data_IF_525267917995
#
_entry.id   IF_525267917995
#
_cell.length_a   1.000
_cell.length_b   1.000
_cell.length_c   1.000
_cell.angle_alpha   90.00
_cell.angle_beta   90.00
_cell.angle_gamma   90.00
#
_symmetry.space_group_name_H-M   'P 1'
#
loop_
_entity.id
_entity.type
_entity.pdbx_description
1 polymer ?
#
# COMPACT_ATOMS: atom_id res chain seq x y z
N UNK A 1 -4.52 -46.33 -23.64
CA UNK A 1 -3.59 -45.34 -24.40
C UNK A 1 -2.88 -45.21 -22.92
N UNK A 2 -1.87 -45.37 -23.14
CA UNK A 2 -0.43 -45.34 -21.76
C UNK A 2 0.37 -44.83 -22.17
N UNK A 3 1.38 -43.94 -21.91
CA UNK A 3 2.73 -43.32 -22.38
C UNK A 3 3.44 -43.51 -21.19
N UNK A 4 4.86 -43.67 -21.33
CA UNK A 4 6.11 -44.33 -19.78
C UNK A 4 6.70 -42.76 -20.07
N UNK A 5 6.87 -42.93 -18.78
CA UNK A 5 8.40 -41.81 -18.18
C UNK A 5 9.33 -42.53 -18.59
N UNK A 6 10.39 -40.95 -19.35
CA UNK A 6 11.66 -42.15 -19.35
C UNK A 6 12.27 -40.28 -18.69
N UNK A 7 13.33 -40.44 -17.47
CA UNK A 7 13.98 -39.24 -17.53
C UNK A 7 15.41 -39.42 -18.27
N UNK A 8 16.01 -38.14 -18.56
CA UNK A 8 17.34 -37.78 -18.46
C UNK A 8 18.27 -36.80 -18.09
N UNK A 9 19.06 -36.36 -18.03
CA UNK A 9 20.09 -35.40 -17.96
C UNK A 9 21.30 -35.82 -18.10
N UNK A 10 22.84 -34.72 -18.55
CA UNK A 10 23.04 -34.21 -17.63
C UNK A 10 24.15 -33.00 -18.20
N UNK A 11 24.54 -32.54 -17.39
CA UNK A 11 25.24 -31.16 -17.54
C UNK A 11 26.03 -30.92 -18.82
N UNK A 12 26.43 -29.75 -18.87
CA UNK A 12 28.04 -29.53 -19.71
C UNK A 12 28.71 -28.44 -19.67
N UNK A 13 29.75 -28.80 -19.28
CA UNK A 13 31.04 -27.61 -18.90
C UNK A 13 31.73 -27.03 -20.51
N UNK A 14 31.61 -25.69 -20.02
CA UNK A 14 32.56 -25.31 -21.14
C UNK A 14 34.09 -24.18 -20.77
N UNK A 15 34.51 -24.66 -21.57
CA UNK A 15 36.33 -24.34 -21.26
C UNK A 15 36.44 -23.07 -21.34
N UNK A 16 37.89 -22.39 -21.24
CA UNK A 16 38.64 -20.54 -21.52
C UNK A 16 38.91 -21.09 -22.71
N UNK A 17 38.80 -19.86 -23.21
CA UNK A 17 39.60 -19.44 -24.82
C UNK A 17 40.25 -18.09 -24.40
N UNK A 18 41.56 -17.73 -25.20
CA UNK A 18 41.91 -16.16 -25.12
C UNK A 18 42.07 -15.95 -27.00
N UNK A 19 42.06 -14.46 -27.49
CA UNK A 19 42.00 -13.41 -26.56
C UNK A 19 41.71 -11.83 -27.59
N UNK A 20 40.65 -10.88 -27.28
CA UNK A 20 41.36 -9.82 -28.46
C UNK A 20 41.25 -8.29 -27.67
N UNK A 21 42.02 -7.32 -27.72
CA UNK A 21 42.18 -6.27 -26.74
C UNK A 21 41.69 -4.65 -27.64
N UNK A 22 41.60 -3.54 -26.63
CA UNK A 22 41.40 -2.20 -26.90
C UNK A 22 40.35 -1.72 -27.62
N UNK A 23 39.53 -1.02 -26.71
CA UNK A 23 40.05 -0.10 -26.68
C UNK A 23 39.66 1.05 -25.08
N UNK A 24 40.48 2.16 -24.81
CA UNK A 24 40.19 2.76 -23.93
C UNK A 24 39.53 4.46 -24.26
N UNK A 25 38.45 5.08 -23.45
CA UNK A 25 38.21 6.34 -23.28
C UNK A 25 38.59 6.70 -21.91
N UNK A 26 38.74 7.93 -21.90
CA UNK A 26 39.41 8.76 -20.72
C UNK A 26 38.17 9.40 -20.40
N UNK A 27 37.34 10.21 -19.58
CA UNK A 27 36.48 10.96 -19.98
C UNK A 27 37.01 11.69 -18.71
N UNK A 28 37.34 13.12 -19.03
CA UNK A 28 38.48 14.16 -18.41
C UNK A 28 37.47 15.10 -18.03
N UNK A 29 37.17 15.54 -16.54
CA UNK A 29 36.53 16.54 -16.54
C UNK A 29 37.16 17.98 -16.30
N UNK A 30 36.18 19.03 -16.79
CA UNK A 30 37.22 20.48 -16.76
C UNK A 30 35.55 21.75 -16.51
N UNK A 31 36.51 22.53 -16.20
CA UNK A 31 35.96 23.77 -15.18
C UNK A 31 36.02 24.92 -15.78
N UNK A 32 35.09 25.65 -15.74
CA UNK A 32 35.55 27.58 -15.55
C UNK A 32 34.86 27.88 -17.29
N UNK A 33 34.00 29.06 -17.31
CA UNK A 33 34.29 30.16 -16.88
C UNK A 33 33.75 31.44 -17.91
N UNK A 34 32.58 32.10 -17.66
CA UNK A 34 32.47 33.51 -18.48
C UNK A 34 31.63 33.55 -19.83
N UNK A 35 30.70 34.59 -19.42
CA UNK A 35 30.64 35.38 -20.59
C UNK A 35 30.19 35.19 -22.22
N UNK A 36 28.60 36.74 -22.18
CA UNK A 36 28.32 36.92 -23.65
C UNK A 36 27.44 36.01 -24.16
N UNK A 37 26.33 36.70 -24.27
CA UNK A 37 25.15 35.98 -25.27
C UNK A 37 24.42 37.56 -25.93
N UNK A 38 24.46 37.23 -27.01
CA UNK A 38 23.37 38.01 -27.79
C UNK A 38 21.94 38.04 -28.11
N UNK A 39 21.32 38.46 -28.46
CA UNK A 39 19.51 38.67 -28.22
C UNK A 39 19.63 38.89 -29.36
N UNK A 40 18.59 37.86 -30.18
CA UNK A 40 17.87 37.82 -31.61
C UNK A 40 16.08 37.91 -31.02
N UNK A 41 15.64 39.19 -31.19
CA UNK A 41 14.04 39.78 -31.09
C UNK A 41 13.81 39.16 -32.49
N UNK A 42 12.53 38.18 -32.76
CA UNK A 42 11.60 38.08 -33.80
C UNK A 42 10.45 38.50 -33.67
N UNK A 43 10.30 39.87 -33.95
CA UNK A 43 8.65 40.12 -34.41
C UNK A 43 7.57 39.28 -35.09
N UNK A 44 6.60 39.25 -34.15
CA UNK A 44 5.36 38.59 -34.96
C UNK A 44 4.50 39.92 -35.23
N UNK A 45 4.08 40.38 -36.59
CA UNK A 45 3.31 40.97 -36.94
C UNK A 45 2.27 40.50 -37.09
N UNK A 46 1.04 41.64 -36.54
CA UNK A 46 -0.39 41.24 -37.22
C UNK A 46 -0.75 41.13 -38.58
N UNK A 47 -1.43 40.03 -38.78
CA UNK A 47 -2.45 40.12 -40.30
C UNK A 47 -3.88 39.49 -39.74
N UNK A 48 -4.52 40.77 -39.77
CA UNK A 48 -5.87 40.76 -39.42
C UNK A 48 -6.85 40.32 -41.02
N UNK A 49 -7.50 39.69 -41.13
CA UNK A 49 -7.72 38.84 -42.13
C UNK A 49 -9.59 38.40 -41.51
N UNK A 50 -10.15 39.93 -42.47
CA UNK A 50 -11.52 39.55 -41.77
C UNK A 50 -12.25 38.51 -43.09
N UNK A 51 -13.09 37.51 -42.45
CA UNK A 51 -13.52 36.12 -42.84
C UNK A 51 -15.28 36.47 -42.45
N UNK A 52 -15.96 37.09 -43.39
CA UNK A 52 -17.71 37.28 -43.33
C UNK A 52 -18.27 35.92 -43.53
N UNK A 53 -18.07 35.52 -42.91
CA UNK A 53 -19.30 33.73 -42.94
C UNK A 53 -20.50 33.91 -42.14
N UNK A 54 -21.75 33.88 -42.83
CA UNK A 54 -23.46 33.83 -42.62
C UNK A 54 -23.39 33.06 -41.29
N UNK A 55 -24.00 32.80 -40.21
CA UNK A 55 -24.31 31.80 -38.97
C UNK A 55 -24.87 30.59 -39.74
N UNK A 56 -24.55 29.74 -40.14
CA UNK A 56 -25.46 28.16 -40.61
C UNK A 56 -26.21 27.58 -39.66
N UNK A 57 -27.17 27.56 -39.59
CA UNK A 57 -28.70 26.99 -38.50
C UNK A 57 -28.19 25.10 -38.70
N UNK A 58 -27.33 24.86 -37.87
CA UNK A 58 -27.55 23.36 -38.12
C UNK A 58 -26.90 23.09 -36.96
N UNK A 59 -25.97 23.57 -36.04
CA UNK A 59 -25.37 23.36 -34.64
C UNK A 59 -25.96 22.61 -33.79
N UNK A 60 -26.54 20.83 -33.74
CA UNK A 60 -27.04 20.86 -32.18
C UNK A 60 -25.75 20.77 -31.18
N UNK A 61 -26.52 21.29 -30.44
CA UNK A 61 -25.42 21.70 -29.11
C UNK A 61 -24.22 20.96 -28.44
N UNK A 62 -22.70 20.73 -29.41
CA UNK A 62 -22.35 19.53 -28.82
C UNK A 62 -22.27 19.20 -27.19
N UNK A 63 -22.91 17.51 -26.85
CA UNK A 63 -22.92 17.27 -25.33
C UNK A 63 -21.23 17.40 -24.85
N UNK A 64 -21.22 18.20 -23.49
CA UNK A 64 -19.97 18.23 -23.46
C UNK A 64 -19.57 16.37 -22.44
N UNK A 65 -18.41 16.03 -23.10
CA UNK A 65 -18.30 14.64 -23.15
C UNK A 65 -17.60 14.74 -21.45
N UNK A 66 -18.28 14.11 -20.75
CA UNK A 66 -17.67 13.99 -19.06
C UNK A 66 -16.92 13.12 -19.21
N UNK A 67 -15.65 13.25 -18.89
CA UNK A 67 -14.72 12.46 -18.50
C UNK A 67 -14.52 12.24 -16.91
N UNK A 68 -14.95 11.36 -16.42
CA UNK A 68 -14.77 10.57 -15.22
C UNK A 68 -13.99 9.22 -14.73
N UNK A 69 -13.97 8.85 -13.62
CA UNK A 69 -12.74 7.70 -13.30
C UNK A 69 -13.48 6.50 -13.78
N UNK A 70 -14.43 6.26 -14.46
CA UNK A 70 -15.39 5.13 -15.17
C UNK A 70 -14.84 5.28 -16.57
N UNK A 71 -14.32 6.41 -17.10
CA UNK A 71 -14.33 6.75 -19.11
C UNK A 71 -13.09 6.06 -19.06
N UNK A 72 -13.02 5.52 -20.07
CA UNK A 72 -11.28 5.28 -20.29
C UNK A 72 -11.11 6.34 -21.38
N UNK A 73 -9.20 6.55 -21.03
CA UNK A 73 -8.84 7.28 -21.61
C UNK A 73 -7.87 6.78 -23.27
N UNK A 74 -8.11 6.99 -24.35
CA UNK A 74 -7.71 5.89 -25.28
C UNK A 74 -5.85 6.66 -25.58
N UNK A 75 -5.68 8.07 -25.08
CA UNK A 75 -4.64 7.92 -25.43
C UNK A 75 -3.62 8.41 -23.95
N UNK A 76 -2.11 7.94 -23.74
CA UNK A 76 -1.43 8.24 -22.70
C UNK A 76 -1.76 9.31 -22.07
N UNK A 77 -1.51 10.51 -22.28
CA UNK A 77 -1.56 12.30 -21.94
C UNK A 77 -2.18 13.21 -22.60
N UNK A 78 -2.47 14.12 -22.06
CA UNK A 78 -2.41 14.31 -20.44
C UNK A 78 -3.14 13.43 -19.73
N UNK A 79 -2.53 13.28 -18.66
CA UNK A 79 -3.45 12.17 -17.32
C UNK A 79 -4.70 12.96 -16.87
N UNK A 80 -5.53 13.20 -16.55
CA UNK A 80 -6.84 13.58 -15.96
C UNK A 80 -6.34 13.47 -14.32
N UNK A 81 -5.36 12.16 -13.56
CA UNK A 81 -5.19 11.79 -12.59
C UNK A 81 -3.96 11.89 -12.06
N UNK A 82 -2.99 13.08 -12.39
CA UNK A 82 -1.62 12.91 -12.75
C UNK A 82 -0.81 12.32 -11.13
N UNK A 83 -1.79 12.54 -9.90
CA UNK A 83 -1.31 12.28 -8.80
C UNK A 83 -1.52 10.62 -8.71
N UNK A 84 -2.55 9.50 -9.73
CA UNK A 84 -2.78 8.37 -9.90
C UNK A 84 -0.75 7.95 -10.05
N UNK A 85 -0.13 8.59 -11.30
CA UNK A 85 0.76 7.99 -11.56
C UNK A 85 2.13 8.75 -10.52
N UNK A 86 2.02 9.63 -10.21
CA UNK A 86 2.77 9.97 -8.84
C UNK A 86 2.96 8.90 -7.77
N UNK A 87 1.53 8.26 -7.32
CA UNK A 87 1.75 6.98 -6.25
C UNK A 87 2.74 5.85 -6.90
N UNK A 88 1.85 5.92 -8.26
CA UNK A 88 2.58 4.35 -9.11
C UNK A 88 3.70 4.44 -9.12
N UNK A 89 4.50 5.82 -9.46
CA UNK A 89 5.71 6.05 -9.70
C UNK A 89 6.51 5.79 -8.15
N UNK A 90 5.58 6.18 -6.75
CA UNK A 90 6.68 6.51 -5.45
C UNK A 90 6.75 4.78 -5.16
N UNK A 91 5.26 4.06 -5.87
CA UNK A 91 5.60 2.57 -4.90
C UNK A 91 6.46 1.49 -6.07
N UNK A 92 7.30 1.95 -7.23
CA UNK A 92 8.30 1.77 -8.10
C UNK A 92 9.92 1.77 -7.35
N UNK A 93 9.32 2.69 -6.35
CA UNK A 93 11.11 3.28 -6.17
C UNK A 93 10.75 2.50 -4.66
N UNK A 94 10.12 2.47 -3.86
CA UNK A 94 10.19 1.92 -2.70
C UNK A 94 10.04 0.26 -2.88
N UNK A 95 10.26 -0.17 -3.61
CA UNK A 95 9.58 -2.00 -4.38
C UNK A 95 10.93 -2.91 -3.42
N UNK A 96 10.49 -3.91 -3.06
CA UNK A 96 11.23 -4.75 -1.93
C UNK A 96 10.87 -6.22 -2.45
N UNK A 97 11.69 -6.98 -2.24
CA UNK A 97 11.27 -8.75 -1.83
C UNK A 97 11.91 -9.27 -0.71
N UNK A 98 11.11 -9.94 -0.46
CA UNK A 98 11.35 -10.95 0.92
C UNK A 98 12.96 -11.24 1.75
N UNK A 99 13.05 -12.00 0.73
CA UNK A 99 14.57 -12.47 0.18
C UNK A 99 15.73 -11.56 0.40
N UNK A 100 15.50 -10.63 0.46
CA UNK A 100 16.64 -8.96 1.08
C UNK A 100 17.00 -9.18 2.61
N UNK A 101 15.88 -9.77 3.28
CA UNK A 101 15.76 -9.60 5.15
C UNK A 101 16.29 -10.74 5.68
N UNK A 102 17.40 -10.98 5.70
CA UNK A 102 17.75 -11.56 6.80
C UNK A 102 17.43 -11.83 8.24
N UNK A 103 16.13 -13.53 7.81
CA UNK A 103 15.27 -13.77 9.21
C UNK A 103 16.17 -14.75 10.13
N UNK A 104 17.90 -14.99 10.36
CA UNK A 104 18.64 -15.66 10.81
C UNK A 104 18.37 -15.33 12.57
N UNK A 105 18.30 -14.63 12.72
CA UNK A 105 17.93 -14.12 14.27
C UNK A 105 16.67 -14.36 14.78
N UNK A 106 15.61 -13.88 14.18
CA UNK A 106 14.43 -14.41 13.91
C UNK A 106 14.05 -15.82 13.93
N UNK A 107 14.92 -16.62 13.53
CA UNK A 107 14.77 -18.07 13.92
C UNK A 107 14.79 -18.53 15.48
N UNK A 108 16.59 -18.01 15.72
CA UNK A 108 16.97 -18.11 16.94
C UNK A 108 16.25 -17.29 18.29
N UNK A 109 15.87 -16.69 18.06
CA UNK A 109 14.25 -15.76 18.63
C UNK A 109 13.24 -16.58 18.94
N UNK A 110 12.78 -16.62 18.16
CA UNK A 110 11.36 -17.32 17.87
C UNK A 110 11.80 -19.11 19.11
N UNK A 111 13.15 -19.71 18.60
CA UNK A 111 13.17 -21.14 19.71
C UNK A 111 13.53 -20.79 20.67
N UNK A 112 14.15 -19.88 21.32
CA UNK A 112 15.20 -19.35 22.37
C UNK A 112 15.08 -18.32 23.45
N UNK A 113 14.16 -17.32 22.43
CA UNK A 113 14.38 -15.62 23.30
C UNK A 113 12.79 -15.56 23.33
N UNK A 114 11.70 -16.21 22.43
CA UNK A 114 10.40 -15.83 22.81
C UNK A 114 9.50 -16.96 23.80
N UNK A 115 8.72 -15.93 24.68
CA UNK A 115 7.99 -16.89 25.92
C UNK A 115 6.99 -17.68 24.80
N UNK A 116 5.75 -18.21 25.47
CA UNK A 116 5.29 -19.35 25.58
C UNK A 116 3.75 -18.06 24.68
N UNK A 117 3.50 -17.22 25.42
CA UNK A 117 2.65 -16.20 25.20
C UNK A 117 2.66 -15.49 24.08
N UNK A 118 4.42 -14.80 24.02
CA UNK A 118 4.82 -14.22 22.70
C UNK A 118 4.72 -14.79 21.19
N UNK A 119 5.22 -16.05 21.50
CA UNK A 119 5.00 -16.92 20.34
C UNK A 119 3.08 -17.20 20.09
N UNK A 120 2.51 -17.77 20.56
CA UNK A 120 1.18 -17.54 20.77
C UNK A 120 0.37 -15.82 19.86
N UNK A 121 1.05 -15.17 20.33
CA UNK A 121 0.41 -13.91 20.20
C UNK A 121 0.69 -13.69 18.82
N UNK A 122 2.08 -13.85 18.28
CA UNK A 122 2.82 -13.76 16.86
C UNK A 122 1.66 -14.94 15.80
N UNK A 123 1.69 -15.88 16.76
CA UNK A 123 1.19 -17.03 15.50
C UNK A 123 -0.48 -16.80 15.60
N UNK A 124 -1.28 -16.23 16.46
CA UNK A 124 -2.59 -15.55 16.02
C UNK A 124 -2.86 -14.52 15.00
N UNK A 125 -1.87 -13.31 14.90
CA UNK A 125 -1.54 -12.19 14.05
C UNK A 125 -1.25 -13.09 12.65
N UNK A 126 0.20 -13.75 12.40
CA UNK A 126 -0.16 -14.81 10.94
C UNK A 126 -1.14 -15.39 10.42
N UNK A 127 -2.14 -16.24 11.21
CA UNK A 127 -2.68 -16.76 11.30
C UNK A 127 -3.64 -15.90 10.17
N UNK A 128 -4.17 -14.92 10.39
CA UNK A 128 -4.94 -14.01 9.11
C UNK A 128 -4.44 -13.44 8.64
N UNK A 129 -3.32 -12.77 8.85
CA UNK A 129 -2.75 -11.63 8.21
C UNK A 129 -2.42 -12.02 6.71
N UNK A 130 -1.75 -13.40 6.41
CA UNK A 130 -1.41 -13.97 4.96
C UNK A 130 -3.13 -13.76 4.29
N UNK A 131 -3.97 -14.36 4.70
CA UNK A 131 -5.31 -14.32 4.46
C UNK A 131 -5.86 -12.96 3.75
N UNK A 132 -5.55 -12.08 4.90
CA UNK A 132 -6.01 -10.70 4.29
C UNK A 132 -5.62 -9.68 3.65
N UNK A 133 -4.42 -10.19 3.72
CA UNK A 133 -3.54 -9.44 2.00
C UNK A 133 -4.39 -9.95 0.44
N UNK A 134 -4.67 -11.57 0.92
CA UNK A 134 -5.11 -12.31 0.15
C UNK A 134 -6.46 -11.53 -0.62
N UNK A 135 -7.45 -11.11 0.82
CA UNK A 135 -8.62 -9.94 0.57
C UNK A 135 -8.35 -8.84 -0.27
N UNK A 136 -7.44 -8.19 0.44
CA UNK A 136 -6.80 -6.65 -0.21
C UNK A 136 -6.26 -6.91 -1.41
N UNK A 137 -5.63 -7.67 -2.15
CA UNK A 137 -5.46 -8.12 -3.54
C UNK A 137 -6.70 -8.30 -4.57
N UNK A 138 -7.47 -9.40 -3.68
CA UNK A 138 -8.53 -9.32 -4.36
C UNK A 138 -9.62 -8.56 -4.66
N UNK A 139 -9.83 -6.96 -3.64
CA UNK A 139 -10.24 -6.59 -4.15
C UNK A 139 -9.61 -5.38 -5.81
N UNK A 140 -8.21 -5.12 -5.56
CA UNK A 140 -7.36 -4.54 -6.63
C UNK A 140 -7.81 -5.28 -7.77
N UNK A 141 -7.40 -6.83 -7.58
CA UNK A 141 -7.59 -7.30 -8.96
C UNK A 141 -8.98 -7.29 -9.62
N UNK A 142 -9.93 -7.90 -8.61
CA UNK A 142 -11.22 -8.48 -9.40
C UNK A 142 -12.53 -7.07 -9.02
N UNK A 143 -12.04 -6.39 -8.52
CA UNK A 143 -13.21 -4.82 -8.15
C UNK A 143 -12.90 -3.31 -8.76
N UNK A 144 -11.72 -2.85 -8.81
CA UNK A 144 -11.15 -1.70 -8.59
C UNK A 144 -10.84 -1.97 -10.32
N UNK A 145 -10.27 -2.71 -10.91
CA UNK A 145 -9.48 -3.01 -12.40
C UNK A 145 -11.03 -2.92 -13.06
N UNK A 146 -11.88 -3.53 -12.51
CA UNK A 146 -13.24 -3.11 -13.63
C UNK A 146 -13.97 -2.18 -13.30
N UNK A 147 -14.19 -1.77 -12.80
CA UNK A 147 -14.63 -0.29 -12.25
C UNK A 147 -13.61 0.90 -13.09
N UNK A 148 -12.43 1.22 -13.06
CA UNK A 148 -11.70 2.22 -12.96
C UNK A 148 -10.84 2.06 -14.41
N UNK A 149 -10.54 3.00 -15.00
CA UNK A 149 -10.61 2.84 -16.79
C UNK A 149 -9.31 4.37 -17.35
N UNK A 150 -9.10 5.38 -16.63
CA UNK A 150 -8.01 5.96 -16.79
C UNK A 150 -6.81 5.19 -16.67
N UNK A 151 -5.50 5.04 -17.82
CA UNK A 151 -4.49 4.63 -17.80
C UNK A 151 -3.61 5.04 -16.68
N UNK A 152 -3.35 6.21 -15.67
CA UNK A 152 -2.83 6.74 -14.88
C UNK A 152 -3.15 6.05 -13.18
N UNK A 153 -4.71 5.66 -13.57
CA UNK A 153 -5.62 4.70 -12.33
C UNK A 153 -4.83 3.28 -12.23
N UNK A 154 -4.96 2.75 -13.51
CA UNK A 154 -4.57 1.58 -13.85
C UNK A 154 -3.65 0.82 -13.59
N UNK A 155 -2.11 2.11 -13.84
CA UNK A 155 -1.22 1.97 -13.51
C UNK A 155 -0.95 1.85 -12.17
N UNK A 156 -1.56 2.61 -10.98
CA UNK A 156 -1.30 2.74 -9.73
C UNK A 156 -2.10 1.47 -8.90
N UNK A 157 -3.22 0.93 -9.54
CA UNK A 157 -3.96 0.18 -9.05
C UNK A 157 -3.33 -1.39 -9.05
N UNK A 158 -2.47 -1.62 -10.63
CA UNK A 158 -1.55 -2.37 -10.96
C UNK A 158 -0.33 -3.15 -10.05
N UNK A 159 -0.02 -1.47 -9.66
CA UNK A 159 1.51 -1.39 -8.49
C UNK A 159 0.89 -1.65 -7.23
N UNK A 160 -0.05 -1.15 -6.80
CA UNK A 160 -0.48 -1.94 -5.70
C UNK A 160 -0.94 -3.41 -5.21
N UNK A 161 -1.57 -3.69 -6.38
CA UNK A 161 -1.95 -5.25 -6.63
C UNK A 161 -0.64 -5.63 -6.82
N UNK A 162 0.37 -5.79 -7.14
CA UNK A 162 1.68 -6.45 -7.01
C UNK A 162 2.33 -6.35 -5.98
N UNK A 163 2.22 -5.41 -5.10
CA UNK A 163 2.69 -5.43 -4.09
C UNK A 163 2.10 -6.62 -2.82
N UNK A 164 0.64 -6.28 -2.84
CA UNK A 164 0.28 -7.04 -1.88
C UNK A 164 0.64 -8.98 -2.60
N UNK A 165 0.90 -9.11 -3.77
CA UNK A 165 1.50 -10.81 -3.94
C UNK A 165 2.89 -10.62 -3.00
N UNK A 166 3.16 -9.45 -2.98
CA UNK A 166 4.66 -9.19 -2.06
C UNK A 166 4.67 -9.44 -0.71
N UNK A 167 3.45 -9.18 -0.20
CA UNK A 167 3.44 -9.21 1.38
C UNK A 167 2.73 -10.50 1.45
N UNK A 168 1.99 -10.83 0.82
CA UNK A 168 1.63 -12.59 0.88
C UNK A 168 2.93 -13.37 0.92
N UNK A 169 3.95 -13.20 -0.55
CA UNK A 169 4.89 -13.89 0.02
C UNK A 169 5.42 -13.44 1.09
N UNK A 170 5.78 -12.57 1.61
CA UNK A 170 6.59 -12.29 3.13
C UNK A 170 6.40 -12.82 3.74
N UNK A 171 5.30 -12.76 4.42
CA UNK A 171 4.57 -13.34 5.35
C UNK A 171 4.91 -14.60 5.26
N UNK A 172 4.17 -15.45 4.29
CA UNK A 172 4.64 -16.77 3.93
C UNK A 172 6.45 -17.00 3.84
N UNK A 173 6.81 -16.42 3.51
CA UNK A 173 7.91 -16.52 3.72
C UNK A 173 8.99 -16.76 4.78
N UNK A 174 8.64 -15.81 6.16
CA UNK A 174 8.65 -15.90 7.16
C UNK A 174 8.28 -16.71 8.68
N UNK A 175 6.57 -17.20 7.84
CA UNK A 175 6.35 -18.32 8.33
C UNK A 175 6.98 -19.43 8.19
N UNK A 176 7.61 -19.98 6.70
CA UNK A 176 8.08 -20.81 6.36
C UNK A 176 9.85 -21.26 6.57
N UNK A 177 10.28 -20.08 7.62
CA UNK A 177 11.24 -19.78 8.00
C UNK A 177 11.64 -20.47 9.67
N UNK A 178 10.61 -20.11 10.31
CA UNK A 178 10.08 -19.96 11.67
C UNK A 178 9.72 -21.47 11.88
N UNK A 179 9.28 -22.29 10.75
CA UNK A 179 9.16 -23.83 10.84
C UNK A 179 7.23 -23.57 11.32
N UNK A 180 6.52 -22.96 11.04
CA UNK A 180 5.45 -22.94 10.95
C UNK A 180 4.47 -23.98 10.15
N UNK A 181 3.70 -24.70 10.40
CA UNK A 181 3.07 -25.62 9.77
C UNK A 181 2.15 -25.42 8.88
N UNK A 182 1.84 -25.62 7.61
CA UNK A 182 1.02 -25.25 6.45
C UNK A 182 -0.19 -25.03 6.90
N UNK A 183 -1.09 -26.13 7.68
CA UNK A 183 -2.24 -26.21 8.48
C UNK A 183 -2.73 -24.50 8.95
N UNK A 184 -1.54 -24.05 9.40
CA UNK A 184 -2.04 -22.68 10.20
C UNK A 184 -2.67 -21.84 8.78
N UNK A 185 -2.14 -21.61 8.07
CA UNK A 185 -2.61 -21.03 6.29
C UNK A 185 -4.66 -21.38 6.54
N UNK A 186 -4.78 -21.97 7.37
CA UNK A 186 -5.76 -22.82 7.02
C UNK A 186 -6.91 -22.53 8.31
N UNK A 187 -6.08 -22.28 9.41
CA UNK A 187 -6.56 -21.70 10.65
C UNK A 187 -7.32 -21.36 10.80
N UNK A 188 -7.61 -20.13 10.32
CA UNK A 188 -8.27 -18.66 10.39
C UNK A 188 -9.76 -19.43 10.52
N UNK A 189 -10.17 -20.23 9.49
CA UNK A 189 -11.60 -20.51 9.14
C UNK A 189 -12.35 -21.40 10.57
N UNK A 190 -11.36 -21.84 11.74
CA UNK A 190 -11.58 -22.48 12.88
C UNK A 190 -12.31 -21.57 14.05
N UNK A 191 -11.17 -20.32 13.84
CA UNK A 191 -11.80 -18.89 14.87
C UNK A 191 -12.24 -18.42 14.44
N UNK A 192 -13.55 -18.19 15.57
CA UNK A 192 -14.92 -17.53 15.18
C UNK A 192 -14.35 -15.97 14.74
N UNK A 193 -13.69 -15.30 15.19
CA UNK A 193 -13.27 -14.09 15.23
C UNK A 193 -12.51 -13.45 14.04
N UNK A 194 -11.46 -14.47 13.37
CA UNK A 194 -11.11 -14.72 12.22
C UNK A 194 -11.83 -14.48 10.92
N UNK A 195 -13.01 -15.96 11.01
CA UNK A 195 -14.03 -16.46 10.34
C UNK A 195 -15.23 -15.13 10.07
N UNK A 196 -15.48 -14.52 11.02
CA UNK A 196 -16.45 -13.13 10.96
C UNK A 196 -15.63 -12.06 10.19
N UNK A 197 -14.64 -11.84 10.65
CA UNK A 197 -13.71 -10.83 9.33
C UNK A 197 -13.77 -11.42 8.33
N UNK A 198 -13.49 -12.51 7.75
CA UNK A 198 -13.34 -12.99 6.61
C UNK A 198 -14.74 -12.76 5.71
N UNK A 199 -15.98 -13.44 6.48
CA UNK A 199 -17.14 -13.43 5.73
C UNK A 199 -17.55 -12.57 5.83
N UNK A 200 -17.24 -10.99 6.37
CA UNK A 200 -17.63 -9.50 6.20
C UNK A 200 -16.54 -8.69 5.27
N UNK A 201 -15.72 -9.04 5.13
CA UNK A 201 -14.84 -9.37 3.90
C UNK A 201 -15.58 -9.62 2.25
N UNK A 202 -16.24 -10.42 2.57
CA UNK A 202 -16.82 -11.43 1.47
C UNK A 202 -18.25 -10.76 1.42
N UNK A 203 -18.65 -9.50 2.28
CA UNK A 203 -20.38 -8.75 1.70
C UNK A 203 -20.68 -7.85 0.75
N UNK A 204 -18.51 -7.55 0.64
CA UNK A 204 -18.94 -6.14 -0.40
C UNK A 204 -18.54 -6.89 -1.84
N UNK A 205 -19.18 -5.43 -2.73
CA UNK A 205 -19.55 -6.25 -4.12
C UNK A 205 -19.55 -4.56 -5.02
N UNK A 206 -19.56 -4.64 -6.41
CA UNK A 206 -19.03 -3.53 -7.23
C UNK A 206 -20.46 -3.21 -7.88
N UNK A 207 -21.44 -3.88 -7.39
CA UNK A 207 -22.93 -4.08 -8.77
C UNK A 207 -23.37 -2.41 -8.58
N UNK A 208 -23.29 -1.52 -8.32
CA UNK A 208 -23.47 0.02 -8.54
C UNK A 208 -22.39 0.78 -8.13
N UNK A 209 -22.64 2.30 -8.47
CA UNK A 209 -22.05 3.55 -7.75
C UNK A 209 -21.72 3.47 -6.36
N UNK A 210 -22.69 2.81 -5.42
CA UNK A 210 -22.70 2.95 -4.19
C UNK A 210 -22.09 1.88 -3.37
N UNK A 211 -22.36 0.82 -3.99
CA UNK A 211 -21.35 -0.53 -3.74
C UNK A 211 -19.54 -0.02 -3.85
N UNK A 212 -19.58 0.33 -5.17
CA UNK A 212 -18.09 0.80 -5.41
C UNK A 212 -17.70 1.24 -4.12
N UNK A 213 -18.22 2.71 -3.91
CA UNK A 213 -17.87 3.91 -2.78
C UNK A 213 -17.95 3.32 -1.43
N UNK A 214 -19.00 2.18 -1.04
CA UNK A 214 -18.47 1.34 0.15
C UNK A 214 -17.26 0.33 0.21
N UNK A 215 -17.15 -0.17 -1.07
CA UNK A 215 -16.13 -1.30 -0.77
C UNK A 215 -14.76 -0.58 -1.08
N UNK A 216 -14.49 0.81 -1.60
CA UNK A 216 -13.58 1.42 -1.62
C UNK A 216 -13.45 2.04 -0.22
N UNK A 217 -14.24 2.40 0.81
CA UNK A 217 -14.38 3.38 2.04
C UNK A 217 -13.69 1.30 2.68
N UNK A 218 -14.27 0.48 2.43
CA UNK A 218 -14.27 -1.00 3.07
C UNK A 218 -12.62 -1.50 3.44
N UNK A 219 -12.16 -1.36 2.11
CA UNK A 219 -11.43 -1.87 2.13
C UNK A 219 -9.68 -1.42 2.21
N UNK A 220 -10.12 0.25 0.91
CA UNK A 220 -8.94 1.14 1.33
C UNK A 220 -8.52 1.57 2.48
N UNK A 221 -9.61 2.31 3.33
CA UNK A 221 -9.00 2.81 4.52
C UNK A 221 -9.39 2.13 5.88
N UNK A 222 -10.60 1.39 5.67
CA UNK A 222 -10.67 -0.14 7.06
C UNK A 222 -9.91 -1.26 7.43
N UNK A 223 -9.58 -1.71 5.82
CA UNK A 223 -8.92 -3.47 6.11
C UNK A 223 -7.81 -2.53 5.64
N UNK A 224 -6.92 -1.98 4.68
CA UNK A 224 -6.10 -1.52 4.65
C UNK A 224 -5.54 -0.43 5.77
N UNK A 225 -5.67 0.37 5.80
CA UNK A 225 -5.69 1.70 6.71
C UNK A 225 -5.65 1.82 8.39
N UNK A 226 -6.77 0.51 8.99
CA UNK A 226 -6.82 0.02 10.09
C UNK A 226 -7.13 -1.16 10.69
N UNK A 227 -7.49 -2.33 10.28
CA UNK A 227 -7.22 -3.53 10.30
C UNK A 227 -5.63 -4.10 10.46
N UNK A 228 -5.31 -3.81 9.35
CA UNK A 228 -3.84 -3.97 9.08
C UNK A 228 -2.41 -3.47 10.12
N UNK A 229 -3.02 -2.32 10.17
CA UNK A 229 -2.24 -1.16 11.32
C UNK A 229 -2.46 -1.71 13.10
N UNK A 230 -3.48 -2.56 12.89
CA UNK A 230 -3.92 -2.98 14.33
C UNK A 230 -2.64 -4.24 15.13
N UNK A 231 -2.58 -4.86 13.15
CA UNK A 231 -1.65 -6.31 13.94
C UNK A 231 -0.04 -5.42 13.79
N UNK A 232 0.18 -4.41 12.50
CA UNK A 232 1.59 -4.08 12.50
C UNK A 232 2.04 -3.33 13.87
N UNK A 233 1.21 -2.83 14.76
CA UNK A 233 1.50 -2.37 16.08
C UNK A 233 2.09 -3.24 16.74
N UNK A 234 1.26 -4.63 16.79
CA UNK A 234 1.45 -5.89 17.59
C UNK A 234 2.77 -6.12 17.40
N UNK A 235 3.60 -6.71 16.02
CA UNK A 235 5.01 -7.29 15.27
C UNK A 235 5.84 -5.92 15.55
N UNK A 236 5.49 -4.13 15.26
CA UNK A 236 6.53 -3.54 15.96
C UNK A 236 7.35 -3.43 17.37
N UNK A 237 6.10 -4.03 18.30
CA UNK A 237 6.64 -3.79 19.73
C UNK A 237 7.56 -5.18 20.21
N UNK A 238 7.73 -6.11 19.09
CA UNK A 238 8.84 -6.87 19.24
C UNK A 238 10.60 -6.64 18.97
N UNK A 239 10.62 -5.47 17.83
CA UNK A 239 12.08 -5.01 17.54
C UNK A 239 12.87 -4.09 18.45
N UNK A 240 11.29 -3.70 19.26
CA UNK A 240 11.60 -2.47 20.06
C UNK A 240 12.13 -3.27 21.59
N UNK A 241 12.14 -4.22 21.32
CA UNK A 241 12.73 -5.39 22.91
C UNK A 241 14.18 -6.16 22.38
N UNK A 242 14.21 -5.69 21.22
CA UNK A 242 15.50 -6.44 20.59
C UNK A 242 15.36 -8.08 19.73
N UNK A 243 13.99 -8.53 19.75
CA UNK A 243 13.70 -9.48 19.51
C UNK A 243 13.15 -10.04 17.69
N UNK A 244 13.02 -10.41 17.16
CA UNK A 244 12.39 -10.60 15.68
C UNK A 244 12.77 -9.54 14.56
N UNK A 245 14.04 -8.98 14.65
CA UNK A 245 14.29 -7.68 13.74
C UNK A 245 14.07 -7.74 11.91
N UNK A 246 14.26 -9.04 11.70
CA UNK A 246 13.98 -9.54 10.49
C UNK A 246 12.31 -9.52 10.24
N UNK A 247 11.35 -9.68 10.68
CA UNK A 247 10.03 -9.94 10.71
C UNK A 247 9.91 -8.06 11.01
N UNK A 248 10.22 -7.47 11.78
CA UNK A 248 10.51 -5.94 12.20
C UNK A 248 10.49 -4.93 11.05
N UNK A 249 11.91 -5.47 10.13
CA UNK A 249 11.71 -4.97 9.18
C UNK A 249 10.96 -4.79 7.86
N UNK A 250 10.58 -6.08 7.82
CA UNK A 250 9.57 -6.65 6.82
C UNK A 250 8.27 -6.03 7.14
N UNK A 251 7.61 -5.83 8.22
CA UNK A 251 6.46 -4.98 8.67
C UNK A 251 6.73 -3.37 8.73
N UNK A 252 7.94 -3.21 8.97
CA UNK A 252 8.35 -1.37 8.74
C UNK A 252 8.05 -1.02 6.92
N UNK A 253 8.24 -2.17 6.08
CA UNK A 253 8.36 -1.75 4.86
C UNK A 253 6.70 -2.23 4.27
N UNK A 254 6.11 -3.08 5.04
CA UNK A 254 4.99 -3.37 4.58
C UNK A 254 4.03 -1.93 4.94
N UNK A 255 4.32 -1.67 6.13
CA UNK A 255 3.86 -0.18 6.72
C UNK A 255 3.93 0.65 5.80
N UNK A 256 4.89 0.98 5.17
CA UNK A 256 5.18 2.11 4.38
C UNK A 256 4.51 1.97 3.46
N UNK A 257 4.19 1.06 2.95
CA UNK A 257 3.22 0.15 1.58
C UNK A 257 1.80 0.54 1.86
N UNK A 258 1.55 0.29 3.45
CA UNK A 258 0.06 -0.17 3.34
C UNK A 258 -0.31 1.54 3.27
N UNK A 259 0.81 2.56 3.76
CA UNK A 259 0.25 4.02 3.70
C UNK A 259 -0.10 4.84 2.87
N UNK A 260 0.66 4.56 1.64
CA UNK A 260 1.07 4.71 0.06
C UNK A 260 -0.66 4.33 -0.21
N UNK A 261 -0.63 2.99 -0.17
CA UNK A 261 -1.69 2.56 -0.76
C UNK A 261 -3.09 2.80 0.04
N UNK A 262 -3.82 2.83 1.34
CA UNK A 262 -4.47 3.51 1.80
C UNK A 262 -4.41 4.95 1.36
N UNK A 263 -3.81 6.08 1.67
CA UNK A 263 -4.36 7.50 1.20
C UNK A 263 -4.11 7.48 0.34
N UNK A 264 -3.93 6.66 -0.71
CA UNK A 264 -4.02 6.61 -2.01
C UNK A 264 -5.58 6.70 -2.60
N UNK A 265 -6.49 5.51 -2.16
CA UNK A 265 -7.20 4.97 -2.17
C UNK A 265 -8.36 5.77 -1.12
N UNK A 266 -7.93 6.44 -0.47
CA UNK A 266 -8.88 7.65 -0.02
C UNK A 266 -9.27 8.33 -1.17
N UNK A 267 -8.20 9.03 -1.60
CA UNK A 267 -8.11 10.00 -2.66
C UNK A 267 -8.94 9.55 -3.71
N UNK A 268 -8.75 8.86 -4.30
CA UNK A 268 -9.34 7.74 -5.12
C UNK A 268 -11.20 7.92 -4.81
N UNK A 269 -11.50 7.92 -3.68
CA UNK A 269 -12.83 7.65 -3.26
C UNK A 269 -13.54 8.82 -3.37
N UNK A 270 -12.35 10.27 -2.60
CA UNK A 270 -12.99 11.35 -2.36
C UNK A 270 -13.19 11.76 -3.69
N UNK A 271 -12.64 11.54 -4.73
CA UNK A 271 -12.45 11.87 -6.39
C UNK A 271 -13.88 11.27 -6.62
N UNK A 272 -13.71 9.92 -6.59
CA UNK A 272 -14.82 9.08 -7.06
C UNK A 272 -16.31 9.95 -6.36
N UNK A 273 -16.36 10.28 -5.35
CA UNK A 273 -17.67 11.12 -4.62
C UNK A 273 -17.95 12.60 -5.01
N UNK A 274 -17.05 12.72 -5.57
CA UNK A 274 -16.82 14.35 -6.02
C UNK A 274 -17.71 14.03 -7.06
N UNK A 275 -17.17 13.33 -8.31
CA UNK A 275 -17.87 13.27 -9.39
C UNK A 275 -19.07 12.69 -9.16
N UNK A 276 -19.68 11.82 -8.20
CA UNK A 276 -20.66 11.30 -8.25
C UNK A 276 -21.39 12.09 -6.71
N UNK A 277 -21.77 13.11 -6.40
CA UNK A 277 -22.18 14.05 -5.36
C UNK A 277 -23.65 13.76 -5.43
N UNK A 278 -24.28 12.61 -5.55
CA UNK A 278 -25.94 11.93 -5.51
C UNK A 278 -25.32 11.26 -4.17
N UNK A 279 -24.46 10.81 -4.76
CA UNK A 279 -24.12 9.54 -2.88
C UNK A 279 -23.90 9.95 -2.02
N UNK A 280 -23.51 11.41 -2.10
CA UNK A 280 -23.32 11.60 -0.45
C UNK A 280 -24.22 12.14 0.39
N UNK A 281 -25.12 11.18 0.29
CA UNK A 281 -26.15 11.73 1.69
C UNK A 281 -25.84 11.10 3.44
N UNK A 282 -26.59 11.51 4.06
CA UNK A 282 -26.39 11.60 5.55
C UNK A 282 -26.55 10.11 5.83
N UNK A 283 -27.28 9.51 5.61
CA UNK A 283 -27.66 7.86 5.33
C UNK A 283 -26.62 7.00 4.74
N UNK A 284 -25.61 7.76 3.68
CA UNK A 284 -24.54 6.95 3.20
C UNK A 284 -23.26 7.09 3.66
N UNK A 285 -23.41 8.06 4.74
CA UNK A 285 -22.33 8.84 5.51
C UNK A 285 -22.07 8.02 6.94
N UNK A 286 -23.75 7.55 7.30
CA UNK A 286 -23.80 6.76 8.46
C UNK A 286 -23.43 5.25 8.36
N UNK A 287 -24.18 4.89 6.98
CA UNK A 287 -23.29 3.49 6.67
C UNK A 287 -21.88 3.23 6.33
N UNK A 288 -20.65 4.40 6.26
CA UNK A 288 -19.71 4.13 5.97
C UNK A 288 -19.20 4.58 7.75
N UNK A 289 -19.50 5.17 8.79
CA UNK A 289 -19.20 4.84 9.79
C UNK A 289 -19.79 3.64 10.56
N UNK A 290 -20.84 3.03 10.05
CA UNK A 290 -21.00 1.20 11.09
C UNK A 290 -20.19 0.99 9.94
N UNK A 291 -20.03 0.63 9.09
CA UNK A 291 -19.25 -0.14 8.11
C UNK A 291 -17.21 -0.03 9.54
N UNK A 292 -16.95 1.07 9.49
CA UNK A 292 -15.78 1.20 10.28
C UNK A 292 -16.00 0.50 11.87
N UNK A 293 -17.71 0.80 12.82
CA UNK A 293 -17.23 0.70 13.91
C UNK A 293 -17.49 -1.45 13.74
N UNK A 294 -17.82 -1.75 12.76
CA UNK A 294 -18.03 -3.24 12.91
C UNK A 294 -16.36 -3.57 12.26
N UNK A 295 -15.63 -2.59 11.80
CA UNK A 295 -14.46 -2.97 11.54
C UNK A 295 -13.96 -3.09 12.63
N UNK A 296 -13.91 -2.36 13.82
CA UNK A 296 -13.70 -1.96 14.85
C UNK A 296 -14.20 -2.87 16.26
N UNK A 297 -14.80 -3.59 15.88
CA UNK A 297 -15.97 -4.70 16.82
C UNK A 297 -15.28 -5.87 16.87
N UNK A 298 -14.79 -6.19 15.00
CA UNK A 298 -13.84 -7.52 14.32
C UNK A 298 -12.67 -7.30 15.31
N UNK A 299 -11.92 -6.10 15.40
CA UNK A 299 -10.51 -6.04 16.06
C UNK A 299 -10.59 -6.03 17.32
N UNK A 300 -11.50 -5.62 17.89
CA UNK A 300 -11.29 -6.25 19.55
C UNK A 300 -11.71 -7.25 20.26
N UNK A 301 -12.64 -8.12 19.32
CA UNK A 301 -12.34 -9.87 19.06
C UNK A 301 -11.21 -10.53 19.00
N UNK A 302 -10.59 -10.12 17.71
CA UNK A 302 -9.28 -10.52 17.01
C UNK A 302 -8.36 -10.31 18.15
N UNK A 303 -8.21 -9.10 18.85
CA UNK A 303 -7.10 -9.03 19.85
C UNK A 303 -7.57 -9.67 20.91
N UNK A 304 -8.86 -9.80 21.61
CA UNK A 304 -8.58 -10.70 23.10
C UNK A 304 -8.60 -11.72 22.93
N UNK A 305 -8.54 -12.75 21.37
CA UNK A 305 -8.39 -14.08 21.07
C UNK A 305 -6.27 -13.95 20.75
N UNK A 306 -5.99 -12.89 20.25
CA UNK A 306 -4.50 -12.84 20.31
C UNK A 306 -3.75 -12.52 21.71
N UNK A 307 -4.34 -11.93 22.56
CA UNK A 307 -3.60 -11.79 23.82
C UNK A 307 -4.35 -12.76 24.55
N UNK A 308 -4.93 -13.79 24.42
CA UNK A 308 -5.91 -15.07 25.61
C UNK A 308 -5.35 -15.23 26.71
N UNK A 309 -3.82 -15.54 26.27
CA UNK A 309 -2.35 -15.75 27.23
C UNK A 309 -1.91 -14.56 28.09
N UNK A 310 -2.77 -13.42 27.78
CA UNK A 310 -1.98 -12.36 28.43
C UNK A 310 -1.53 -10.90 27.69
N UNK A 311 -0.90 -9.95 28.45
CA UNK A 311 -0.20 -9.02 27.94
C UNK A 311 1.71 -9.59 28.10
N UNK A 312 2.13 -8.89 26.71
CA UNK A 312 3.47 -8.77 26.81
C UNK A 312 4.32 -7.72 26.82
N UNK A 313 5.85 -7.72 26.64
CA UNK A 313 6.83 -6.76 27.35
C UNK A 313 6.25 -5.86 26.41
N UNK A 314 5.68 -4.90 27.36
CA UNK A 314 5.72 -3.11 26.60
C UNK A 314 4.22 -2.78 25.65
N UNK A 315 2.91 -3.96 25.86
CA UNK A 315 2.22 -3.88 24.90
C UNK A 315 0.82 -5.02 25.93
N UNK A 316 -0.26 -4.02 26.44
CA UNK A 316 -1.63 -4.78 26.41
C UNK A 316 -2.34 -4.85 25.04
N UNK A 317 -3.24 -5.36 25.19
CA UNK A 317 -4.78 -5.77 24.70
C UNK A 317 -5.70 -4.17 24.53
N UNK A 318 -5.44 -3.47 25.42
CA UNK A 318 -6.25 -2.25 25.77
C UNK A 318 -5.33 -1.54 25.12
N UNK A 319 -4.12 -1.13 25.16
CA UNK A 319 -3.23 -0.30 24.16
C UNK A 319 -3.78 -0.10 23.13
N UNK A 320 -3.57 -1.44 22.34
CA UNK A 320 -4.23 -1.89 20.97
C UNK A 320 -5.52 -1.40 20.54
N UNK A 321 -6.10 -2.00 21.27
CA UNK A 321 -7.49 -1.42 21.42
C UNK A 321 -8.04 -0.27 21.24
N UNK A 322 -7.30 0.99 22.18
CA UNK A 322 -7.32 2.12 22.12
C UNK A 322 -6.55 2.87 20.43
N UNK A 323 -5.04 2.22 20.36
CA UNK A 323 -4.95 2.85 19.41
C UNK A 323 -5.71 2.78 18.02
N UNK A 324 -6.29 1.67 17.93
CA UNK A 324 -7.19 1.52 16.79
C UNK A 324 -8.68 2.06 16.87
N UNK A 325 -8.75 2.90 18.18
CA UNK A 325 -9.89 3.89 17.80
C UNK A 325 -9.28 4.80 17.15
N UNK A 326 -7.97 5.39 17.80
CA UNK A 326 -7.25 6.65 17.35
C UNK A 326 -7.24 6.53 16.13
N UNK A 327 -6.96 5.50 15.12
CA UNK A 327 -6.61 5.63 13.70
C UNK A 327 -8.04 5.03 13.34
N UNK A 328 -9.17 4.69 14.10
CA UNK A 328 -10.58 4.43 13.12
C UNK A 328 -10.98 6.18 12.95
N UNK A 329 -10.95 7.08 13.52
CA UNK A 329 -11.27 8.87 13.86
C UNK A 329 -10.19 9.07 12.69
N UNK A 330 -9.23 8.65 12.39
CA UNK A 330 -8.10 9.32 11.59
C UNK A 330 -8.80 8.95 10.23
N UNK A 331 -8.88 7.70 9.92
CA UNK A 331 -9.56 7.19 8.98
C UNK A 331 -10.77 7.73 8.40
N UNK A 332 -11.71 8.06 9.51
CA UNK A 332 -12.70 8.31 9.32
C UNK A 332 -12.87 10.27 8.59
N UNK A 333 -12.12 11.00 9.80
CA UNK A 333 -11.64 12.45 8.77
C UNK A 333 -10.83 12.14 7.51
N UNK A 334 -10.61 11.23 7.30
CA UNK A 334 -9.56 11.33 6.12
C UNK A 334 -10.78 10.94 4.81
N UNK A 335 -11.83 9.93 5.28
CA UNK A 335 -13.06 10.08 4.01
C UNK A 335 -14.13 11.20 3.97
N UNK A 336 -13.58 11.79 5.03
CA UNK A 336 -14.57 13.42 5.47
C UNK A 336 -16.15 12.95 5.70
N UNK A 337 -15.80 12.09 7.07
CA UNK A 337 -16.84 11.88 7.83
C UNK A 337 -16.62 12.29 9.64
N UNK A 338 -17.71 12.50 9.82
CA UNK A 338 -16.96 13.06 11.56
C UNK A 338 -16.36 12.09 12.57
N UNK A 339 -15.42 12.39 13.19
CA UNK A 339 -14.97 10.65 14.17
C UNK A 339 -16.16 10.30 15.17
N UNK A 340 -15.89 9.27 15.68
CA UNK A 340 -16.54 8.35 16.78
C UNK A 340 -16.27 7.85 18.08
N UNK A 341 -15.08 7.83 17.76
CA UNK A 341 -14.46 7.48 19.47
C UNK A 341 -13.88 8.57 20.48
N UNK A 342 -13.41 9.89 19.57
CA UNK A 342 -12.69 11.01 20.79
C UNK A 342 -11.37 10.44 21.33
N UNK A 343 -10.46 9.36 20.66
CA UNK A 343 -9.35 9.31 20.88
C UNK A 343 -8.18 10.54 20.41
N UNK A 344 -8.05 11.74 20.57
CA UNK A 344 -7.17 12.58 20.02
C UNK A 344 -5.60 12.75 20.15
N UNK A 345 -5.43 11.70 20.90
CA UNK A 345 -3.89 11.29 20.95
C UNK A 345 -3.41 9.71 20.69
N UNK A 346 -2.40 9.78 20.00
CA UNK A 346 -1.72 8.07 19.52
C UNK A 346 -1.50 7.47 20.67
N UNK A 347 -1.98 6.90 21.95
CA UNK A 347 -1.39 5.91 22.33
C UNK A 347 -0.34 4.93 22.86
N UNK A 348 0.21 4.55 21.26
CA UNK A 348 1.17 4.15 21.03
C UNK A 348 2.54 5.06 19.76
N UNK A 349 2.86 6.42 20.92
CA UNK A 349 3.47 7.35 19.95
C UNK A 349 4.83 6.71 19.88
N UNK A 350 5.57 5.75 19.95
CA UNK A 350 6.89 5.47 20.07
C UNK A 350 6.56 4.39 18.37
N UNK A 351 5.23 4.05 18.10
CA UNK A 351 5.06 3.23 16.88
C UNK A 351 5.88 4.67 15.47
N UNK A 352 5.41 5.77 15.53
CA UNK A 352 5.81 6.74 14.87
C UNK A 352 7.72 6.69 14.75
N UNK A 353 8.11 6.64 16.20
CA UNK A 353 9.63 6.90 15.91
C UNK A 353 10.21 5.71 15.32
N UNK A 354 9.83 4.74 15.45
CA UNK A 354 9.85 3.61 14.81
C UNK A 354 9.85 3.00 13.36
N UNK A 355 9.04 4.05 13.01
CA UNK A 355 8.98 3.64 11.35
C UNK A 355 9.45 4.95 10.98
N UNK A 356 9.95 6.02 11.23
CA UNK A 356 11.06 6.82 11.03
C UNK A 356 12.38 6.49 11.54
N UNK A 357 13.22 5.78 12.56
CA UNK A 357 14.15 5.41 12.27
C UNK A 357 14.64 4.21 11.14
N UNK A 358 13.73 3.32 10.60
CA UNK A 358 14.05 2.76 10.05
C UNK A 358 14.80 2.84 8.56
N UNK A 359 14.34 4.24 8.36
CA UNK A 359 14.83 5.33 7.04
C UNK A 359 16.43 5.62 7.03
N UNK A 360 16.59 5.68 8.45
CA UNK A 360 17.62 6.31 9.04
C UNK A 360 18.76 5.09 9.04
N UNK A 361 18.47 4.04 9.50
CA UNK A 361 19.27 2.74 9.41
C UNK A 361 19.73 2.34 8.42
N UNK A 362 18.89 2.07 7.26
CA UNK A 362 18.94 1.86 6.16
C UNK A 362 20.50 2.55 5.03
N UNK A 363 20.19 3.87 5.36
CA UNK A 363 21.44 4.67 5.17
C UNK A 363 22.96 4.17 5.22
N UNK A 364 23.26 3.45 6.29
CA UNK A 364 24.30 3.40 7.15
C UNK A 364 25.06 1.69 7.07
N UNK A 365 24.14 0.72 6.90
CA UNK A 365 24.05 -0.84 7.32
C UNK A 365 24.38 -1.77 6.17
N UNK A 366 23.50 -1.34 5.06
CA UNK A 366 23.13 -2.18 3.91
C UNK A 366 23.63 -1.78 2.63
N UNK A 367 23.92 -2.26 1.34
CA UNK A 367 24.09 -2.11 0.08
C UNK A 367 23.33 -0.94 -0.26
N UNK A 368 23.39 0.30 -1.12
CA UNK A 368 22.23 0.74 -1.67
C UNK A 368 21.22 0.56 -2.37
N UNK A 369 20.44 0.34 -2.46
CA UNK A 369 18.99 0.36 -3.61
C UNK A 369 18.47 1.73 -3.33
N UNK A 370 18.01 2.50 -2.60
CA UNK A 370 17.32 3.59 -2.82
C UNK A 370 18.45 4.94 -3.06
N UNK A 371 18.54 5.30 -4.44
CA UNK A 371 19.07 6.79 -4.95
C UNK A 371 18.21 7.43 -5.12
N UNK A 372 17.44 8.50 -4.61
CA UNK A 372 16.87 9.16 -4.65
C UNK A 372 16.46 10.35 -3.40
N UNK A 373 16.52 11.46 -3.72
CA UNK A 373 16.68 12.64 -3.44
C UNK A 373 15.68 12.84 -1.86
N UNK A 374 16.65 13.84 -1.13
CA UNK A 374 15.99 14.62 0.40
C UNK A 374 15.82 13.60 1.81
N UNK A 375 16.33 14.08 2.72
CA UNK A 375 16.56 13.54 3.87
C UNK A 375 15.30 14.48 4.14
N UNK A 376 13.73 13.91 4.19
CA UNK A 376 12.55 14.51 4.66
C UNK A 376 12.60 14.41 6.40
N UNK A 377 12.15 15.57 7.37
CA UNK A 377 12.32 15.37 8.55
C UNK A 377 10.06 15.23 8.56
N UNK A 378 9.75 14.42 8.99
CA UNK A 378 8.02 14.40 9.37
C UNK A 378 7.74 12.78 8.78
N UNK A 379 6.64 11.90 9.62
CA UNK A 379 5.84 10.98 9.00
C UNK A 379 6.30 10.65 7.99
N UNK A 380 5.86 9.21 7.57
CA UNK A 380 5.39 8.41 6.18
C UNK A 380 3.87 9.36 5.77
N UNK A 381 3.34 9.26 6.89
CA UNK A 381 1.94 10.30 6.54
C UNK A 381 1.61 11.27 6.29
N UNK A 382 2.55 12.16 7.03
CA UNK A 382 2.62 13.77 6.92
C UNK A 382 3.51 13.48 5.09
N UNK A 383 4.40 13.11 5.03
CA UNK A 383 5.26 13.18 3.54
C UNK A 383 3.76 12.27 2.39
N UNK A 384 3.30 11.95 2.82
CA UNK A 384 2.31 11.54 1.68
C UNK A 384 0.81 12.10 1.89
N UNK A 385 0.18 12.87 2.88
CA UNK A 385 -0.88 13.36 3.12
C UNK A 385 -0.54 14.70 2.14
N UNK A 386 0.58 15.38 2.43
CA UNK A 386 1.01 16.48 1.65
C UNK A 386 0.69 15.99 0.29
N UNK A 387 1.02 15.65 -0.42
CA UNK A 387 0.72 15.24 -1.40
C UNK A 387 -0.32 14.75 -2.22
N UNK A 388 -1.44 14.24 -1.07
CA UNK A 388 -2.39 13.81 -1.79
C UNK A 388 -4.09 14.68 -1.27
N UNK A 389 -3.84 15.70 -0.11
CA UNK A 389 -5.15 16.13 0.19
C UNK A 389 -5.22 17.71 -0.45
N UNK A 390 -4.33 18.21 -1.31
CA UNK A 390 -4.63 18.99 -1.80
C UNK A 390 -5.12 18.94 -3.40
#
# INVERSE_FOLDING_TARGET
MTWVVRRCAPAMVFSRTKVLKNTNFHVSVLSGSDETRPQEERVFEESKVMSNTTPNAGETPATEQHYDLMTANPVYKPFRYPWAYDAWLTQQRVHWLPEEVPLADDVKDWHRTLTEAEQHLVTQIFRFFTQADVEVNSAYMKYYSQVFKPTEVLMMLSSFSNIETIHIAAYSHLLDTIGMPETEYSAFLKYKEMKDKYDFMQSFNIDNKREIAKTMAAFGAFMEGLQLFASFAILLNFPRFNKLKGMGQIVSWSVRDETLHCLSMIRLFRTFIRENPELWTEDFREELKEICRTTVEHEDAFIDLAFEMGPVEGMSSEDVKRYIRFIADRRLTQLGLDPVYGEEENPLPWIDDMLNAVEHANFFENRSTEYSRASTSGTWEEAFEGSVFE
#
